data_IF_850631720668
#
_entry.id   IF_850631720668
#
_cell.length_a   1.000
_cell.length_b   1.000
_cell.length_c   1.000
_cell.angle_alpha   90.00
_cell.angle_beta   90.00
_cell.angle_gamma   90.00
#
_symmetry.space_group_name_H-M   'P 1'
#
loop_
_entity.id
_entity.type
_entity.pdbx_description
1 polymer ?
#
# COMPACT_ATOMS: atom_id res chain seq x y z
N UNK A 1 36.16 -30.19 -52.34
CA UNK A 1 35.83 -32.15 -52.80
C UNK A 1 35.93 -32.40 -51.22
N UNK A 2 35.53 -33.05 -50.34
CA UNK A 2 33.98 -33.74 -50.98
C UNK A 2 32.93 -34.31 -49.59
N UNK A 3 32.05 -33.65 -49.57
CA UNK A 3 30.74 -34.86 -48.79
C UNK A 3 30.33 -34.89 -47.64
N UNK A 4 29.43 -33.89 -46.80
CA UNK A 4 28.87 -35.06 -45.85
C UNK A 4 27.57 -35.82 -46.34
N UNK A 5 27.16 -36.97 -45.43
CA UNK A 5 25.77 -36.97 -45.13
C UNK A 5 25.92 -37.75 -43.60
N UNK A 6 25.05 -37.30 -42.83
CA UNK A 6 23.67 -37.45 -42.41
C UNK A 6 23.52 -38.23 -41.02
N UNK A 7 23.00 -37.86 -40.21
CA UNK A 7 21.71 -38.31 -38.84
C UNK A 7 21.50 -39.58 -38.53
N UNK A 8 20.95 -39.22 -37.53
CA UNK A 8 20.05 -40.36 -36.87
C UNK A 8 20.78 -40.79 -35.72
N UNK A 9 20.33 -40.72 -34.25
CA UNK A 9 19.08 -39.70 -33.75
C UNK A 9 19.55 -39.22 -32.34
N UNK A 10 18.82 -38.08 -31.52
CA UNK A 10 18.70 -37.47 -30.27
C UNK A 10 17.97 -38.65 -29.33
N UNK A 11 17.15 -38.55 -28.15
CA UNK A 11 17.69 -37.91 -26.91
C UNK A 11 18.17 -38.14 -25.78
N UNK A 12 18.24 -37.36 -24.92
CA UNK A 12 18.16 -36.09 -24.23
C UNK A 12 17.93 -35.62 -22.68
N UNK A 13 18.14 -34.00 -22.71
CA UNK A 13 18.27 -33.61 -21.06
C UNK A 13 19.30 -34.46 -20.09
N UNK A 14 20.36 -33.17 -19.59
CA UNK A 14 20.18 -32.50 -18.45
C UNK A 14 21.23 -31.27 -18.49
N UNK A 15 20.89 -30.37 -17.40
CA UNK A 15 21.66 -29.12 -17.07
C UNK A 15 22.14 -28.10 -17.49
N UNK A 16 20.52 -27.06 -17.32
CA UNK A 16 20.98 -25.82 -17.72
C UNK A 16 21.42 -24.93 -16.12
N UNK A 17 22.85 -24.58 -16.14
CA UNK A 17 23.72 -23.59 -15.01
C UNK A 17 23.08 -22.16 -15.88
N UNK A 18 22.30 -21.51 -14.93
CA UNK A 18 22.47 -20.30 -14.93
C UNK A 18 21.99 -19.82 -13.25
N UNK A 19 23.29 -18.97 -12.74
CA UNK A 19 23.14 -18.47 -11.62
C UNK A 19 23.45 -17.20 -11.98
N UNK A 20 22.74 -16.20 -11.72
CA UNK A 20 22.36 -15.00 -11.64
C UNK A 20 21.16 -14.45 -10.48
N UNK A 21 21.38 -13.44 -9.84
CA UNK A 21 20.45 -12.60 -8.91
C UNK A 21 19.76 -13.69 -8.10
N UNK A 22 20.17 -12.85 -6.49
CA UNK A 22 20.11 -11.30 -6.42
C UNK A 22 20.24 -11.30 -4.76
N UNK A 23 20.59 -10.33 -3.86
CA UNK A 23 20.97 -9.48 -2.83
C UNK A 23 19.98 -9.97 -1.38
N UNK A 24 20.23 -10.90 -0.98
CA UNK A 24 19.35 -11.23 0.44
C UNK A 24 19.93 -11.35 1.38
N UNK A 25 19.56 -9.77 1.61
CA UNK A 25 20.64 -8.80 2.26
C UNK A 25 20.13 -8.01 3.56
N UNK A 26 18.30 -7.51 3.37
CA UNK A 26 17.86 -6.77 4.30
C UNK A 26 17.41 -7.67 5.17
N UNK A 27 17.90 -7.29 6.67
CA UNK A 27 17.40 -8.37 7.98
C UNK A 27 16.57 -6.75 8.23
N UNK A 28 15.35 -6.75 8.11
CA UNK A 28 15.01 -6.46 9.56
C UNK A 28 14.07 -6.79 10.51
N UNK A 29 14.91 -6.87 11.72
CA UNK A 29 15.29 -7.33 12.58
C UNK A 29 13.50 -7.23 13.39
N UNK A 30 12.38 -8.08 13.29
CA UNK A 30 10.91 -6.69 14.05
C UNK A 30 11.25 -7.62 15.22
N UNK A 31 11.38 -6.87 15.87
CA UNK A 31 11.30 -7.05 17.95
C UNK A 31 9.39 -7.20 17.88
N UNK A 32 9.52 -7.93 18.83
CA UNK A 32 8.12 -8.49 18.93
C UNK A 32 7.12 -6.86 19.91
N UNK A 33 6.86 -5.76 19.32
CA UNK A 33 6.40 -4.74 19.86
C UNK A 33 5.59 -3.81 18.85
N UNK A 34 4.55 -4.32 18.39
CA UNK A 34 3.32 -4.27 17.40
C UNK A 34 3.72 -2.52 16.81
N UNK A 35 4.55 -1.66 16.39
CA UNK A 35 3.52 -0.94 15.20
C UNK A 35 4.54 -1.43 13.76
N UNK A 36 3.64 -2.22 13.61
CA UNK A 36 3.36 -2.79 12.42
C UNK A 36 3.62 -1.45 11.28
N UNK A 37 4.64 -0.84 11.09
CA UNK A 37 4.60 0.31 9.70
C UNK A 37 4.28 0.03 8.70
N UNK A 38 2.71 -0.39 8.38
CA UNK A 38 1.90 -0.63 7.27
C UNK A 38 2.95 0.51 6.06
N UNK A 39 3.18 -0.51 5.37
CA UNK A 39 3.66 0.40 3.94
C UNK A 39 2.70 1.30 3.47
N UNK A 40 2.55 2.23 2.83
CA UNK A 40 1.12 3.00 2.14
C UNK A 40 0.77 2.53 1.36
N UNK A 41 -0.42 2.63 2.04
CA UNK A 41 -1.98 1.87 1.13
C UNK A 41 -1.93 2.63 -0.38
N UNK A 42 -2.08 2.35 -1.52
CA UNK A 42 -2.29 3.03 -2.24
C UNK A 42 -3.68 2.31 -2.96
N UNK A 43 -5.04 3.08 -2.65
CA UNK A 43 -6.33 3.09 -3.09
C UNK A 43 -6.70 3.97 -4.08
N UNK A 44 -7.50 4.08 -5.12
CA UNK A 44 -8.16 4.49 -5.91
C UNK A 44 -9.48 4.79 -5.66
N UNK A 45 -9.77 5.99 -5.54
CA UNK A 45 -11.23 6.57 -5.35
C UNK A 45 -11.64 7.73 -6.32
N UNK A 46 -13.19 7.89 -6.53
CA UNK A 46 -13.53 8.74 -7.76
C UNK A 46 -13.79 10.14 -7.39
N UNK A 47 -12.93 11.10 -8.04
CA UNK A 47 -13.66 12.31 -7.40
C UNK A 47 -14.87 12.96 -7.01
N UNK A 48 -16.00 11.61 -7.50
CA UNK A 48 -17.58 11.70 -6.76
C UNK A 48 -17.38 11.02 -5.98
N UNK A 49 -16.36 10.33 -5.30
CA UNK A 49 -16.72 9.62 -4.29
C UNK A 49 -16.69 10.83 -2.70
N UNK A 50 -17.52 10.36 -1.80
CA UNK A 50 -17.80 10.92 -0.42
C UNK A 50 -16.38 10.50 0.69
N UNK A 51 -16.58 11.87 1.49
CA UNK A 51 -15.49 11.68 2.27
C UNK A 51 -15.50 10.28 3.45
N UNK A 52 -16.97 10.66 3.48
CA UNK A 52 -17.75 9.27 4.54
C UNK A 52 -17.23 7.85 3.65
N UNK A 53 -17.44 7.73 2.69
CA UNK A 53 -17.43 6.30 1.75
C UNK A 53 -16.19 6.09 2.03
N UNK A 54 -14.81 7.09 1.92
CA UNK A 54 -13.59 6.65 1.58
C UNK A 54 -12.88 6.56 2.96
N UNK A 55 -13.35 6.92 4.42
CA UNK A 55 -13.34 6.98 5.48
C UNK A 55 -13.81 4.96 6.00
N UNK A 56 -14.73 5.13 5.56
CA UNK A 56 -15.45 3.55 5.21
C UNK A 56 -14.85 2.81 5.27
N UNK A 57 -14.55 2.86 3.43
CA UNK A 57 -13.44 1.76 3.27
C UNK A 57 -11.76 1.51 4.07
N UNK A 58 -11.26 2.68 3.98
CA UNK A 58 -10.07 2.76 4.77
C UNK A 58 -9.93 1.76 6.07
N UNK A 59 -11.70 2.61 6.74
CA UNK A 59 -11.67 1.13 8.11
C UNK A 59 -11.40 -0.10 7.78
N UNK A 60 -12.81 -0.57 7.11
CA UNK A 60 -12.93 -1.66 6.27
C UNK A 60 -11.30 -2.45 6.14
N UNK A 61 -10.54 -1.47 5.27
CA UNK A 61 -9.42 -2.11 4.52
C UNK A 61 -8.21 -2.34 5.91
N UNK A 62 -8.34 -1.43 6.86
CA UNK A 62 -7.22 -1.69 7.63
C UNK A 62 -8.05 -2.29 9.24
N UNK A 63 -8.83 -2.49 9.32
CA UNK A 63 -9.67 -3.46 10.07
C UNK A 63 -10.31 -2.38 11.10
N UNK A 64 -10.04 -1.44 11.14
CA UNK A 64 -10.69 0.08 12.30
C UNK A 64 -11.58 -0.50 12.66
N UNK A 65 -11.61 -0.47 14.43
CA UNK A 65 -13.20 -1.31 15.30
C UNK A 65 -13.64 0.03 15.37
N UNK A 66 -12.98 0.95 16.29
CA UNK A 66 -13.33 2.25 17.04
C UNK A 66 -13.41 3.39 16.25
N UNK A 67 -14.03 4.94 17.01
CA UNK A 67 -14.63 5.57 16.20
C UNK A 67 -12.83 6.34 15.73
N UNK A 68 -13.01 7.11 14.33
CA UNK A 68 -12.24 7.55 13.66
C UNK A 68 -12.23 8.95 13.21
N UNK A 69 -10.87 8.92 12.73
CA UNK A 69 -10.87 10.61 12.12
C UNK A 69 -10.32 10.51 10.40
N UNK A 70 -10.61 10.83 9.80
CA UNK A 70 -9.96 10.77 8.04
C UNK A 70 -9.12 12.82 8.24
N UNK A 71 -8.08 12.04 8.06
CA UNK A 71 -7.05 13.66 7.74
C UNK A 71 -6.41 13.84 6.36
N UNK A 72 -6.34 14.91 5.85
CA UNK A 72 -5.66 15.56 4.49
C UNK A 72 -4.29 15.52 4.83
N UNK A 73 -3.57 15.21 4.30
CA UNK A 73 -2.11 15.33 4.52
C UNK A 73 -1.04 16.13 3.80
N UNK A 74 -1.10 17.73 4.05
CA UNK A 74 -0.81 19.04 3.47
C UNK A 74 0.61 19.30 3.04
N UNK A 75 1.10 19.09 2.24
CA UNK A 75 2.95 19.61 1.54
C UNK A 75 3.24 20.49 2.63
N UNK A 76 2.86 21.62 2.97
CA UNK A 76 3.56 22.64 3.75
C UNK A 76 2.27 23.35 5.33
N UNK A 77 1.08 22.79 5.19
CA UNK A 77 0.06 23.67 6.08
C UNK A 77 0.13 22.61 7.21
N UNK A 78 0.54 20.90 7.09
CA UNK A 78 -0.06 20.18 8.29
C UNK A 78 -0.78 19.46 7.56
N UNK A 79 -1.89 18.28 9.02
CA UNK A 79 -2.95 17.93 8.53
C UNK A 79 -3.82 18.74 8.79
N UNK A 80 -5.10 18.36 7.90
CA UNK A 80 -6.19 18.96 7.95
C UNK A 80 -7.16 17.92 7.95
N UNK A 81 -8.18 18.23 9.02
CA UNK A 81 -8.70 17.72 9.74
C UNK A 81 -10.34 17.65 8.18
N UNK A 82 -10.73 16.07 8.13
CA UNK A 82 -12.03 15.88 7.05
C UNK A 82 -13.11 16.26 7.90
N UNK A 83 -13.75 17.25 8.27
CA UNK A 83 -14.79 17.06 8.99
C UNK A 83 -16.17 16.83 8.19
N UNK A 84 -16.50 16.86 7.30
CA UNK A 84 -17.62 16.84 6.42
C UNK A 84 -17.18 15.74 5.55
N UNK A 85 -18.58 14.45 6.21
CA UNK A 85 -18.81 13.29 5.21
C UNK A 85 -19.23 13.38 4.20
N UNK A 86 -20.15 14.14 4.06
CA UNK A 86 -20.68 14.17 2.69
C UNK A 86 -20.53 15.34 1.67
N UNK A 87 -19.92 15.80 1.70
CA UNK A 87 -18.94 16.00 0.74
C UNK A 87 -18.15 15.19 -0.40
N UNK A 88 -17.63 15.58 -1.65
CA UNK A 88 -16.75 14.51 -2.15
C UNK A 88 -15.40 14.89 -1.92
N UNK A 89 -14.92 14.34 -2.77
CA UNK A 89 -13.40 14.70 -2.61
C UNK A 89 -12.87 15.50 -3.73
N UNK A 90 -13.62 15.96 -4.89
CA UNK A 90 -13.28 17.46 -5.23
C UNK A 90 -13.30 18.15 -4.50
N UNK A 91 -14.52 18.30 -3.47
CA UNK A 91 -14.75 19.50 -2.92
C UNK A 91 -13.79 19.48 -1.75
N UNK A 92 -13.66 18.19 -1.48
CA UNK A 92 -12.59 18.50 -0.36
C UNK A 92 -11.26 18.71 -0.34
N UNK A 93 -11.07 19.28 -2.00
CA UNK A 93 -9.25 19.25 -2.94
C UNK A 93 -8.76 18.39 -2.75
N UNK A 94 -9.00 16.84 -2.87
CA UNK A 94 -8.23 16.05 -2.68
C UNK A 94 -7.98 15.39 -3.92
N UNK A 95 -6.58 15.58 -4.35
CA UNK A 95 -6.12 15.37 -5.56
C UNK A 95 -5.42 13.86 -5.99
N UNK A 96 -4.99 13.36 -6.98
CA UNK A 96 -4.34 12.47 -7.09
C UNK A 96 -3.01 12.13 -6.20
N UNK A 97 -2.78 11.23 -5.75
CA UNK A 97 -1.42 10.90 -4.99
C UNK A 97 -1.57 11.76 -3.62
N UNK A 98 -2.81 12.22 -3.46
CA UNK A 98 -2.85 13.05 -2.25
C UNK A 98 -2.53 11.87 -0.56
N UNK A 99 -1.87 11.91 0.24
CA UNK A 99 -1.97 10.99 1.79
C UNK A 99 -3.16 11.33 2.12
N UNK A 100 -3.51 10.56 2.42
CA UNK A 100 -4.73 10.52 3.71
C UNK A 100 -4.35 9.42 5.12
N UNK A 101 -4.48 10.10 5.93
CA UNK A 101 -4.21 9.71 7.20
C UNK A 101 -5.95 9.26 8.17
N UNK A 102 -5.56 7.77 8.27
CA UNK A 102 -6.75 7.69 9.11
C UNK A 102 -6.47 6.87 10.71
N UNK A 103 -6.94 8.08 11.69
CA UNK A 103 -6.51 8.08 12.90
C UNK A 103 -7.86 7.65 13.70
N UNK A 104 -7.37 5.96 14.51
CA UNK A 104 -8.50 5.13 15.55
C UNK A 104 -7.96 6.13 17.10
N UNK A 105 -9.03 5.94 17.51
CA UNK A 105 -9.36 6.53 19.25
C UNK A 105 -8.63 4.95 19.54
N UNK A 106 -8.07 5.21 20.85
CA UNK A 106 -7.41 4.47 21.64
C UNK A 106 -8.48 3.41 22.73
N UNK A 107 -8.06 2.76 23.18
CA UNK A 107 -8.40 1.75 24.50
C UNK A 107 -9.82 2.57 25.10
N UNK A 108 -9.22 3.70 25.40
CA UNK A 108 -9.87 4.05 26.91
C UNK A 108 -10.22 5.96 26.40
N UNK A 109 -10.29 5.53 25.10
CA UNK A 109 -11.31 6.55 24.43
C UNK A 109 -11.11 8.26 24.27
N UNK A 110 -9.59 8.21 23.92
CA UNK A 110 -8.43 9.23 24.13
C UNK A 110 -7.96 9.05 22.49
N UNK A 111 -7.61 10.61 21.81
CA UNK A 111 -7.03 10.42 20.23
C UNK A 111 -5.69 10.44 20.77
N UNK A 112 -4.73 9.75 19.85
CA UNK A 112 -3.51 10.22 20.08
C UNK A 112 -3.11 11.55 20.17
N UNK A 113 -2.08 11.61 20.60
CA UNK A 113 -1.19 13.19 20.60
C UNK A 113 -0.50 13.16 19.39
N UNK A 114 -0.91 14.63 18.90
CA UNK A 114 -0.55 15.29 18.04
C UNK A 114 1.24 16.00 17.83
#
# INVERSE_FOLDING_TARGET
>A
MTKFPLKEGLPDEKGKEEEMEEEDGSFKLCVPGIVTLQSPLHKTFRSTDTVGFVESELKKLLAVQRESRLWKMGSHEGRELLTQPEITLEEAGIVDGQHLLLEEMDEMGNWPPE
#
